data_IF_655234749889
#
_entry.id   IF_655234749889
#
_cell.length_a   1.000
_cell.length_b   1.000
_cell.length_c   1.000
_cell.angle_alpha   90.00
_cell.angle_beta   90.00
_cell.angle_gamma   90.00
#
_symmetry.space_group_name_H-M   'P 1'
#
loop_
_entity.id
_entity.type
_entity.pdbx_description
1 polymer ?
#
# COMPACT_ATOMS: atom_id res chain seq x y z
N UNK A 1 43.01 -32.88 -13.43
CA UNK A 1 41.54 -32.18 -13.17
C UNK A 1 41.13 -32.85 -11.65
N UNK A 2 41.45 -31.87 -10.86
CA UNK A 2 40.07 -31.29 -9.63
C UNK A 2 38.40 -31.47 -9.79
N UNK A 3 38.42 -32.32 -8.97
CA UNK A 3 36.95 -32.55 -8.88
C UNK A 3 36.46 -30.81 -8.54
N UNK A 4 35.23 -30.30 -9.00
CA UNK A 4 34.71 -29.54 -8.87
C UNK A 4 33.77 -29.45 -7.26
N UNK A 5 34.63 -28.45 -6.40
CA UNK A 5 34.27 -29.00 -5.05
C UNK A 5 32.87 -28.02 -5.20
N UNK A 6 31.78 -28.99 -4.42
CA UNK A 6 30.75 -28.31 -3.70
C UNK A 6 30.94 -26.94 -2.55
N UNK A 7 29.85 -26.32 -3.21
CA UNK A 7 30.04 -24.51 -2.53
C UNK A 7 28.50 -24.67 -2.00
N UNK A 8 28.24 -24.58 -0.44
CA UNK A 8 27.05 -24.85 0.26
C UNK A 8 26.80 -23.36 0.41
N UNK A 9 25.44 -22.48 -0.77
CA UNK A 9 25.60 -21.34 -0.74
C UNK A 9 24.05 -20.95 -0.13
N UNK A 10 23.41 -22.24 0.45
CA UNK A 10 22.13 -21.79 1.24
C UNK A 10 22.29 -22.47 2.33
N UNK A 11 21.69 -22.23 3.74
CA UNK A 11 21.10 -22.88 4.71
C UNK A 11 19.89 -23.43 4.67
N UNK A 12 19.71 -24.97 5.00
CA UNK A 12 18.59 -25.31 5.35
C UNK A 12 18.04 -25.17 6.57
N UNK A 13 16.84 -24.73 6.70
CA UNK A 13 16.27 -24.71 8.17
C UNK A 13 14.72 -25.66 8.07
N UNK A 14 14.97 -26.61 9.33
CA UNK A 14 14.47 -27.70 9.34
C UNK A 14 12.75 -27.66 10.04
N UNK A 15 13.14 -26.64 10.56
CA UNK A 15 11.32 -25.73 11.12
C UNK A 15 10.82 -25.08 10.14
N UNK A 16 11.30 -24.54 8.51
CA UNK A 16 10.41 -24.32 7.59
C UNK A 16 9.21 -24.69 7.22
N UNK A 17 8.05 -23.87 7.01
CA UNK A 17 6.83 -24.54 7.40
C UNK A 17 6.16 -23.55 6.13
N UNK A 18 5.02 -24.08 5.19
CA UNK A 18 4.88 -23.38 4.28
C UNK A 18 3.87 -22.40 4.98
N UNK A 19 3.52 -21.04 4.02
CA UNK A 19 2.67 -20.36 4.75
C UNK A 19 1.16 -20.64 4.62
N UNK A 20 0.44 -20.18 6.17
CA UNK A 20 -0.40 -20.10 6.59
C UNK A 20 -1.89 -19.22 6.32
N UNK A 21 -2.96 -19.16 5.85
CA UNK A 21 -3.93 -17.95 5.51
C UNK A 21 -5.06 -18.64 6.23
N UNK A 22 -5.35 -17.86 7.32
CA UNK A 22 -6.74 -18.60 7.33
C UNK A 22 -7.54 -17.06 7.38
N UNK A 23 -9.16 -17.75 6.65
CA UNK A 23 -10.00 -16.37 6.39
C UNK A 23 -11.17 -16.78 6.61
N UNK A 24 -11.73 -15.58 7.48
CA UNK A 24 -12.64 -16.08 8.12
C UNK A 24 -13.91 -14.68 7.11
N UNK A 25 -15.26 -15.20 6.42
CA UNK A 25 -16.01 -14.62 6.06
C UNK A 25 -17.41 -14.32 6.80
N UNK A 26 -18.03 -13.37 6.48
CA UNK A 26 -19.62 -13.46 6.72
C UNK A 26 -20.26 -12.69 6.10
N UNK A 27 -21.29 -13.23 5.62
CA UNK A 27 -22.02 -12.86 4.64
C UNK A 27 -23.68 -12.42 4.78
N UNK A 28 -24.09 -11.65 4.39
CA UNK A 28 -25.87 -11.41 3.75
C UNK A 28 -26.35 -11.23 2.61
N UNK A 29 -26.89 -12.26 2.52
CA UNK A 29 -27.53 -12.39 0.91
C UNK A 29 -28.95 -11.48 1.03
N UNK A 30 -29.56 -10.54 0.32
CA UNK A 30 -30.88 -10.30 0.71
C UNK A 30 -31.72 -9.40 -0.51
N UNK A 31 -32.86 -10.22 -1.04
CA UNK A 31 -33.77 -9.70 -1.81
C UNK A 31 -35.08 -8.92 -1.29
N UNK A 32 -35.76 -7.77 -1.86
CA UNK A 32 -36.91 -7.49 -1.87
C UNK A 32 -37.15 -6.89 -2.80
N UNK A 33 -38.60 -6.59 -3.20
CA UNK A 33 -39.82 -6.77 -3.72
C UNK A 33 -39.39 -7.30 -5.02
N UNK A 34 -39.45 -8.69 -5.04
CA UNK A 34 -39.48 -9.65 -6.19
C UNK A 34 -38.18 -9.74 -6.56
N UNK A 35 -37.52 -9.43 -6.07
CA UNK A 35 -35.90 -9.70 -6.34
C UNK A 35 -35.63 -8.58 -6.86
N UNK A 36 -36.16 -7.41 -7.01
CA UNK A 36 -35.98 -5.66 -7.67
C UNK A 36 -34.63 -5.23 -6.71
N UNK A 37 -34.75 -5.28 -5.56
CA UNK A 37 -33.71 -4.74 -5.42
C UNK A 37 -32.95 -5.31 -4.06
N UNK A 38 -31.86 -6.05 -4.49
CA UNK A 38 -30.79 -6.51 -3.92
C UNK A 38 -29.55 -6.43 -3.62
N UNK A 39 -28.56 -7.19 -2.56
CA UNK A 39 -27.44 -7.13 -1.98
C UNK A 39 -27.05 -7.77 -1.33
N UNK A 40 -25.36 -7.59 -1.31
CA UNK A 40 -24.92 -8.37 -0.35
C UNK A 40 -23.60 -7.84 0.22
N UNK A 41 -23.94 -7.47 1.54
CA UNK A 41 -23.12 -7.30 2.41
C UNK A 41 -22.06 -8.38 2.46
N UNK A 42 -20.52 -8.05 2.71
CA UNK A 42 -19.27 -9.20 3.43
C UNK A 42 -18.60 -8.36 3.95
N UNK A 43 -18.27 -9.23 5.20
CA UNK A 43 -17.11 -8.70 6.39
C UNK A 43 -16.35 -9.77 6.05
N UNK A 44 -14.96 -9.73 5.82
CA UNK A 44 -13.87 -10.02 5.35
C UNK A 44 -12.54 -10.10 6.50
N UNK A 45 -12.17 -11.22 7.48
CA UNK A 45 -11.11 -11.31 8.20
C UNK A 45 -10.42 -12.48 7.75
N UNK A 46 -8.80 -11.90 7.22
CA UNK A 46 -7.92 -12.42 6.80
C UNK A 46 -6.55 -12.43 7.55
N UNK A 47 -6.42 -13.69 8.15
CA UNK A 47 -4.89 -13.89 8.75
C UNK A 47 -3.98 -14.90 7.91
N UNK A 48 -3.02 -13.63 7.97
CA UNK A 48 -2.06 -14.76 7.12
C UNK A 48 -0.58 -14.78 8.01
N UNK A 49 0.14 -16.31 7.93
CA UNK A 49 1.55 -16.35 8.50
C UNK A 49 2.67 -15.94 7.40
N UNK A 50 3.49 -15.46 7.09
CA UNK A 50 4.32 -15.44 5.97
C UNK A 50 5.40 -15.98 6.40
N UNK A 51 6.38 -16.76 5.45
CA UNK A 51 7.10 -17.67 5.38
C UNK A 51 8.13 -17.25 5.09
N UNK A 52 8.64 -16.02 4.58
CA UNK A 52 9.29 -15.70 3.82
C UNK A 52 9.79 -14.69 4.59
N UNK A 53 11.76 -14.57 5.03
CA UNK A 53 12.23 -13.57 5.78
C UNK A 53 13.52 -14.16 5.54
N UNK A 54 14.15 -13.56 4.48
CA UNK A 54 15.86 -13.91 4.55
C UNK A 54 16.32 -13.16 5.78
N UNK A 55 16.85 -13.64 7.05
CA UNK A 55 17.81 -13.49 7.70
C UNK A 55 19.21 -13.36 7.17
N UNK A 56 20.47 -12.17 7.10
CA UNK A 56 22.05 -12.60 6.90
C UNK A 56 22.64 -12.78 7.56
N UNK A 57 22.94 -13.93 8.25
CA UNK A 57 23.61 -14.39 9.23
C UNK A 57 25.48 -13.92 8.78
N UNK A 58 25.72 -13.46 9.61
CA UNK A 58 27.02 -12.64 9.38
C UNK A 58 28.17 -14.02 10.20
N UNK A 59 28.48 -14.95 9.87
CA UNK A 59 29.50 -16.02 10.33
C UNK A 59 30.91 -15.47 9.12
N UNK A 60 31.93 -15.22 9.94
CA UNK A 60 32.97 -15.41 9.01
C UNK A 60 33.39 -15.11 7.71
N UNK A 61 33.03 -13.89 7.36
CA UNK A 61 33.34 -13.60 5.67
C UNK A 61 32.56 -14.27 4.91
N UNK A 62 31.46 -14.77 5.19
CA UNK A 62 30.53 -15.22 3.80
C UNK A 62 29.46 -15.06 4.62
N UNK A 63 28.47 -14.24 3.69
CA UNK A 63 26.90 -14.23 3.86
C UNK A 63 26.39 -15.46 3.44
N UNK A 64 25.50 -15.90 4.28
CA UNK A 64 24.61 -17.10 4.11
C UNK A 64 23.16 -16.23 4.27
N UNK A 65 22.24 -17.22 3.62
CA UNK A 65 20.70 -17.12 3.41
C UNK A 65 20.11 -18.06 4.12
N UNK A 66 19.22 -17.83 4.76
CA UNK A 66 18.19 -18.86 5.53
C UNK A 66 17.18 -18.27 5.92
N UNK A 67 16.12 -19.53 4.68
CA UNK A 67 14.35 -18.88 5.70
C UNK A 67 14.44 -19.61 6.32
N UNK A 68 12.95 -18.56 6.67
CA UNK A 68 12.17 -19.17 8.07
C UNK A 68 10.86 -18.53 8.39
N UNK A 69 10.15 -19.18 8.86
CA UNK A 69 8.83 -18.28 9.19
C UNK A 69 8.73 -17.52 10.32
N UNK A 70 8.36 -15.96 10.24
CA UNK A 70 8.86 -14.92 11.11
C UNK A 70 7.87 -14.28 11.41
N UNK A 71 7.12 -13.39 10.10
CA UNK A 71 6.05 -12.44 10.12
C UNK A 71 4.63 -13.05 10.23
N UNK A 72 4.13 -11.78 10.35
CA UNK A 72 2.43 -12.42 10.05
C UNK A 72 1.76 -11.20 9.93
N UNK A 73 0.78 -10.99 8.91
CA UNK A 73 -0.41 -9.96 8.26
C UNK A 73 -1.80 -10.21 8.18
N UNK A 74 -2.04 -9.16 9.22
CA UNK A 74 -3.55 -9.00 8.90
C UNK A 74 -4.60 -8.52 8.38
N UNK A 75 -5.00 -8.90 7.29
CA UNK A 75 -6.15 -7.82 6.44
C UNK A 75 -7.83 -7.79 7.20
N UNK A 76 -8.61 -6.75 7.25
CA UNK A 76 -9.70 -7.01 7.81
C UNK A 76 -10.07 -5.82 6.71
N UNK A 77 -11.84 -6.30 6.23
CA UNK A 77 -12.38 -5.47 5.12
C UNK A 77 -13.61 -5.96 4.88
N UNK A 78 -14.42 -5.14 4.67
CA UNK A 78 -15.80 -5.43 3.99
C UNK A 78 -16.17 -5.52 2.47
N UNK A 79 -16.73 -5.54 1.70
CA UNK A 79 -17.22 -5.17 0.05
C UNK A 79 -19.31 -5.50 1.02
N UNK A 80 -19.39 -4.40 -0.02
CA UNK A 80 -21.05 -4.55 -0.07
C UNK A 80 -21.60 -4.16 -1.92
N UNK A 81 -22.55 -4.66 -2.82
CA UNK A 81 -22.74 -4.76 -3.36
C UNK A 81 -24.67 -4.36 -3.41
N UNK A 82 -24.95 -3.64 -3.80
CA UNK A 82 -25.98 -3.33 -3.79
C UNK A 82 -26.81 -3.02 -5.45
N UNK A 83 -27.65 -4.13 -5.83
CA UNK A 83 -28.10 -3.51 -6.94
C UNK A 83 -29.91 -3.50 -6.91
N UNK A 84 -30.56 -2.78 -7.85
CA UNK A 84 -31.69 -2.25 -8.39
C UNK A 84 -31.99 -2.54 -9.52
N UNK A 85 -32.97 -3.52 -10.35
CA UNK A 85 -33.37 -3.42 -11.60
C UNK A 85 -35.13 -3.59 -11.56
N UNK A 86 -35.34 -3.22 -12.76
CA UNK A 86 -36.86 -3.16 -13.10
C UNK A 86 -36.79 -2.89 -14.46
N UNK A 87 -38.90 -2.98 -15.03
CA UNK A 87 -38.86 -2.91 -16.29
C UNK A 87 -40.43 -1.93 -16.18
N UNK A 88 -40.26 -1.20 -16.72
CA UNK A 88 -41.33 0.16 -17.31
C UNK A 88 -42.76 -0.36 -17.88
N UNK A 89 -43.37 0.20 -17.79
CA UNK A 89 -44.59 -0.18 -18.30
C UNK A 89 -44.18 -0.13 -20.04
N UNK A 90 -43.69 0.82 -20.86
CA UNK A 90 -43.33 0.88 -22.17
C UNK A 90 -42.24 0.10 -22.77
N UNK A 91 -41.47 -1.16 -21.64
CA UNK A 91 -40.75 -1.99 -22.04
C UNK A 91 -39.10 -1.96 -22.10
N UNK A 92 -38.86 -0.55 -21.60
CA UNK A 92 -37.37 -0.66 -21.07
C UNK A 92 -37.32 -0.96 -19.55
N UNK A 93 -36.28 -1.88 -19.47
CA UNK A 93 -35.43 -2.58 -18.91
C UNK A 93 -34.11 -1.72 -18.48
N UNK A 94 -34.07 -1.78 -16.65
CA UNK A 94 -33.24 -1.14 -16.44
C UNK A 94 -32.13 -2.12 -15.16
N UNK A 95 -31.04 -1.99 -14.83
CA UNK A 95 -30.39 -1.99 -14.08
C UNK A 95 -29.44 -1.10 -13.40
N UNK A 96 -29.14 -1.19 -12.04
CA UNK A 96 -28.02 -0.38 -11.55
C UNK A 96 -27.30 -0.74 -10.21
N UNK A 97 -26.22 -1.19 -10.47
CA UNK A 97 -25.43 -2.30 -9.46
C UNK A 97 -24.46 -1.36 -9.16
N UNK A 98 -24.10 -0.86 -7.72
CA UNK A 98 -23.24 -0.48 -7.50
C UNK A 98 -22.19 -0.89 -6.44
N UNK A 99 -20.93 -1.43 -6.20
CA UNK A 99 -20.32 -1.78 -4.85
C UNK A 99 -19.07 -1.01 -4.67
N UNK A 100 -19.00 -1.58 -3.40
CA UNK A 100 -17.52 -0.16 -2.83
C UNK A 100 -16.96 -1.50 -1.97
N UNK A 101 -15.66 -1.34 -1.74
CA UNK A 101 -15.13 -2.64 -0.90
C UNK A 101 -14.33 -1.51 -0.01
N UNK A 102 -13.15 -2.28 1.13
CA UNK A 102 -12.38 -1.47 1.55
C UNK A 102 -11.31 -2.76 2.32
N UNK A 103 -10.25 -2.56 2.51
CA UNK A 103 -9.26 -3.56 3.25
C UNK A 103 -8.61 -2.55 4.10
N UNK A 104 -8.12 -2.97 5.33
CA UNK A 104 -6.83 -2.76 6.01
C UNK A 104 -5.92 -3.62 6.09
N UNK A 105 -4.89 -3.65 5.54
CA UNK A 105 -3.91 -4.34 5.89
C UNK A 105 -2.92 -3.91 7.15
N UNK A 106 -2.30 -4.83 8.02
CA UNK A 106 -1.47 -4.50 9.08
C UNK A 106 -0.56 -5.58 9.55
N UNK A 107 0.48 -5.25 9.27
CA UNK A 107 1.86 -6.27 9.94
C UNK A 107 2.12 -6.80 11.20
N UNK A 108 1.51 -7.72 11.90
CA UNK A 108 1.15 -7.78 13.14
C UNK A 108 2.28 -8.46 13.80
N UNK A 109 3.42 -8.99 13.26
CA UNK A 109 4.50 -9.96 13.41
C UNK A 109 5.54 -9.88 12.98
N UNK A 110 7.03 -9.45 13.56
CA UNK A 110 8.11 -9.65 13.05
C UNK A 110 9.31 -10.40 13.95
N UNK A 111 9.96 -10.84 13.08
CA UNK A 111 11.25 -11.62 13.62
C UNK A 111 12.00 -10.55 14.34
N UNK A 112 12.55 -10.73 15.56
CA UNK A 112 13.26 -9.59 16.23
C UNK A 112 14.63 -9.42 15.51
N UNK A 113 15.17 -10.13 14.75
CA UNK A 113 16.55 -9.68 13.62
C UNK A 113 16.03 -8.97 12.82
N UNK A 114 14.46 -9.30 12.51
CA UNK A 114 14.11 -8.24 11.52
C UNK A 114 13.49 -6.82 11.19
N UNK A 115 12.96 -6.94 13.15
CA UNK A 115 12.43 -5.89 13.56
C UNK A 115 13.09 -4.60 13.63
N UNK A 116 14.30 -5.13 14.02
CA UNK A 116 15.79 -3.96 14.44
C UNK A 116 16.60 -3.70 12.59
N UNK A 117 16.29 -3.88 12.09
CA UNK A 117 17.22 -3.92 10.64
C UNK A 117 16.42 -4.20 9.56
N UNK A 118 15.17 -3.53 9.35
CA UNK A 118 13.93 -3.49 8.34
C UNK A 118 14.78 -2.28 7.90
N UNK A 119 15.12 -2.00 6.60
CA UNK A 119 15.71 -1.04 5.92
C UNK A 119 14.74 -0.05 5.44
N UNK A 120 15.28 1.41 5.85
CA UNK A 120 14.32 2.55 5.73
C UNK A 120 13.28 2.74 6.74
N UNK A 121 13.42 1.71 7.83
CA UNK A 121 12.33 2.20 8.88
C UNK A 121 14.10 3.31 9.79
N UNK A 122 13.39 4.37 10.68
CA UNK A 122 14.03 5.91 11.04
C UNK A 122 14.19 5.15 12.37
N UNK A 123 14.86 5.59 13.07
CA UNK A 123 15.28 4.82 14.35
C UNK A 123 14.23 4.32 15.52
N UNK A 124 14.16 3.16 15.91
CA UNK A 124 13.28 2.85 16.42
C UNK A 124 11.43 2.58 16.12
N UNK A 125 11.65 2.95 14.64
CA UNK A 125 10.61 2.72 13.54
C UNK A 125 10.45 1.48 12.43
N UNK A 126 9.63 0.90 12.86
CA UNK A 126 9.46 -0.52 12.71
C UNK A 126 7.97 -0.09 11.56
N UNK A 127 7.60 -1.76 10.69
CA UNK A 127 6.67 -1.50 10.13
C UNK A 127 5.71 -2.21 10.82
N UNK A 128 5.46 -2.91 12.17
CA UNK A 128 4.31 -3.38 12.76
C UNK A 128 3.98 -2.57 13.42
N UNK A 129 2.29 -3.02 12.38
CA UNK A 129 1.47 -1.78 12.99
C UNK A 129 0.84 -0.93 11.69
N UNK A 130 1.73 -1.42 10.81
CA UNK A 130 1.63 -0.63 9.37
C UNK A 130 1.16 -1.53 8.30
N UNK A 131 0.77 -0.90 7.24
CA UNK A 131 0.60 -2.20 6.05
C UNK A 131 1.75 -2.12 5.38
N UNK A 132 2.02 -3.49 5.03
CA UNK A 132 2.93 -4.01 4.47
C UNK A 132 3.35 -3.07 3.10
N UNK A 133 4.57 -2.74 2.52
CA UNK A 133 5.38 -1.87 1.85
C UNK A 133 4.59 -0.73 2.05
N UNK A 134 4.37 -0.19 3.26
CA UNK A 134 4.10 1.39 3.20
C UNK A 134 4.85 2.58 3.15
N UNK A 135 4.95 3.20 3.06
CA UNK A 135 5.99 4.22 2.68
C UNK A 135 6.83 4.76 3.43
N UNK A 136 7.90 5.05 4.13
CA UNK A 136 8.52 5.70 5.13
C UNK A 136 9.57 6.64 4.46
N UNK A 137 9.02 8.02 4.99
CA UNK A 137 10.07 9.19 4.50
C UNK A 137 10.14 10.32 5.02
N UNK A 138 10.27 11.88 4.54
CA UNK A 138 10.56 13.14 4.64
C UNK A 138 8.84 13.47 4.22
N UNK A 139 7.99 13.92 5.10
CA UNK A 139 7.04 14.89 4.82
C UNK A 139 7.10 16.48 3.89
N UNK A 140 7.36 16.27 2.62
CA UNK A 140 7.38 17.42 2.02
C UNK A 140 5.93 18.68 2.36
N UNK A 141 6.90 20.40 2.82
CA UNK A 141 6.01 21.06 3.04
C UNK A 141 5.73 21.84 2.20
N UNK A 142 6.47 21.82 0.64
CA UNK A 142 6.29 22.81 0.07
C UNK A 142 7.32 22.77 -0.91
N UNK A 143 7.56 23.93 -1.19
CA UNK A 143 8.88 24.31 -1.75
C UNK A 143 9.71 25.65 -1.38
N UNK A 144 10.58 26.04 -1.31
CA UNK A 144 11.30 27.43 -0.96
C UNK A 144 11.20 27.95 -1.91
N UNK A 145 10.34 29.21 -2.18
CA UNK A 145 10.00 30.06 -2.77
C UNK A 145 10.87 31.39 -2.32
N UNK A 146 11.21 31.43 -1.52
CA UNK A 146 12.55 33.19 -1.41
C UNK A 146 13.67 32.52 -1.06
N UNK A 147 14.64 33.58 -0.36
CA UNK A 147 16.47 32.89 0.10
C UNK A 147 15.87 33.46 1.60
N UNK A 148 14.86 33.84 2.07
CA UNK A 148 14.35 33.96 3.40
C UNK A 148 13.59 32.81 4.18
N UNK A 149 12.73 32.50 3.31
CA UNK A 149 12.21 30.99 3.57
C UNK A 149 13.56 29.88 3.95
N UNK A 150 14.37 29.94 3.37
CA UNK A 150 15.87 28.69 3.43
C UNK A 150 16.12 29.29 4.71
N UNK A 151 16.82 30.59 4.68
CA UNK A 151 16.96 31.07 5.91
C UNK A 151 16.81 30.65 7.11
N UNK A 152 15.42 31.10 7.53
CA UNK A 152 15.02 30.79 8.27
C UNK A 152 14.17 29.10 8.72
N UNK A 153 14.17 28.83 8.08
CA UNK A 153 13.89 26.78 8.00
C UNK A 153 14.85 25.90 8.37
N UNK A 154 14.66 24.77 8.94
CA UNK A 154 15.57 23.66 9.55
C UNK A 154 16.37 23.81 8.48
N UNK A 155 17.66 23.43 8.61
CA UNK A 155 18.34 23.14 7.84
C UNK A 155 18.73 21.90 7.08
N UNK A 156 18.14 21.80 5.80
CA UNK A 156 18.22 20.25 4.99
C UNK A 156 19.76 19.83 4.38
N UNK A 157 20.37 18.95 5.03
CA UNK A 157 21.42 18.75 4.30
C UNK A 157 21.52 18.11 2.93
N UNK A 158 22.35 19.74 1.93
CA UNK A 158 22.67 18.98 0.84
C UNK A 158 21.13 19.20 -0.21
N UNK A 159 20.13 19.95 0.62
CA UNK A 159 19.22 20.11 -0.47
C UNK A 159 17.93 21.43 -0.66
N UNK A 160 18.92 22.28 0.54
CA UNK A 160 18.30 23.51 0.30
C UNK A 160 18.59 24.86 -0.72
N UNK A 161 17.65 25.23 -0.76
CA UNK A 161 18.05 26.87 -1.91
C UNK A 161 16.34 26.86 -2.44
N UNK A 162 15.92 28.27 -2.96
CA UNK A 162 15.08 28.20 -3.47
C UNK A 162 14.35 27.51 -5.06
N UNK A 163 13.70 27.53 -4.74
CA UNK A 163 12.74 26.01 -6.14
C UNK A 163 12.61 24.64 -5.56
N UNK A 164 13.45 24.34 -4.22
CA UNK A 164 13.86 22.91 -3.63
C UNK A 164 12.62 22.47 -2.69
N UNK A 165 12.25 21.47 -2.93
CA UNK A 165 11.65 20.82 -1.96
C UNK A 165 11.50 21.25 -0.33
N UNK A 166 11.19 21.97 0.45
CA UNK A 166 10.52 22.14 1.89
C UNK A 166 10.17 21.14 2.75
N UNK A 167 11.07 20.42 2.94
CA UNK A 167 10.85 19.09 4.26
C UNK A 167 10.16 19.64 5.31
N UNK A 168 9.48 19.02 6.53
CA UNK A 168 9.14 19.09 7.52
C UNK A 168 10.35 18.84 9.24
N UNK A 169 10.30 19.72 9.46
CA UNK A 169 11.06 19.19 11.11
C UNK A 169 10.16 18.55 11.53
N UNK A 170 9.98 17.46 12.32
CA UNK A 170 8.44 16.87 13.36
C UNK A 170 9.12 17.20 14.38
N UNK A 171 10.50 16.84 14.64
CA UNK A 171 11.09 17.12 16.10
C UNK A 171 11.51 18.73 16.84
N UNK A 172 11.16 19.56 15.16
CA UNK A 172 11.77 21.16 16.01
C UNK A 172 13.22 21.24 16.51
N UNK A 173 14.02 21.07 16.08
CA UNK A 173 15.51 20.84 16.33
C UNK A 173 16.17 21.70 15.79
N UNK A 174 15.51 21.91 14.59
CA UNK A 174 16.49 23.33 13.40
C UNK A 174 16.91 22.34 12.60
N UNK A 175 16.91 21.06 12.11
CA UNK A 175 17.66 20.01 11.29
C UNK A 175 16.79 19.08 10.66
N UNK A 176 17.12 18.94 9.33
CA UNK A 176 16.34 17.99 8.56
C UNK A 176 16.93 16.95 8.64
N UNK A 177 16.96 15.49 9.12
CA UNK A 177 17.83 14.48 9.66
C UNK A 177 16.73 13.27 9.29
N UNK A 178 17.35 12.03 9.96
CA UNK A 178 16.68 10.37 9.67
C UNK A 178 16.07 10.73 10.87
N UNK A 179 15.66 11.44 11.49
CA UNK A 179 14.70 11.27 12.99
C UNK A 179 13.35 11.62 12.27
N UNK A 180 13.43 12.70 11.28
CA UNK A 180 12.31 13.61 10.58
C UNK A 180 11.83 12.16 9.88
N UNK A 181 12.31 11.39 9.60
CA UNK A 181 11.67 10.20 8.68
C UNK A 181 10.35 9.62 9.53
N UNK A 182 8.99 9.57 8.97
CA UNK A 182 7.95 8.93 9.70
C UNK A 182 7.29 8.70 8.02
N UNK A 183 6.02 7.79 8.63
CA UNK A 183 4.83 6.83 7.83
C UNK A 183 4.32 7.96 6.64
N UNK A 184 4.61 7.74 5.05
CA UNK A 184 3.81 9.20 4.65
C UNK A 184 3.05 8.53 3.98
N UNK A 185 3.00 7.37 3.41
CA UNK A 185 2.04 6.64 2.13
C UNK A 185 1.70 5.09 2.41
N UNK A 186 0.64 4.40 1.69
CA UNK A 186 0.30 3.60 1.53
C UNK A 186 -0.07 2.99 0.11
N UNK A 187 0.69 2.06 -0.10
CA UNK A 187 0.01 1.65 -1.92
C UNK A 187 -1.54 0.80 -1.62
N UNK A 188 -2.03 0.73 -0.31
CA UNK A 188 -3.26 0.01 -0.28
C UNK A 188 -4.33 0.60 -0.59
N UNK A 189 -5.41 0.72 -0.66
CA UNK A 189 -6.68 1.75 -1.11
C UNK A 189 -6.85 1.94 0.32
N UNK A 190 -7.95 3.07 0.30
CA UNK A 190 -8.96 3.22 1.70
C UNK A 190 -9.95 2.62 1.09
N UNK A 191 -10.49 2.18 0.08
CA UNK A 191 -11.54 2.17 -0.91
C UNK A 191 -11.62 1.91 -2.45
N UNK A 192 -12.31 0.92 -2.66
CA UNK A 192 -12.35 0.96 -4.27
C UNK A 192 -14.08 0.70 -4.17
N UNK A 193 -14.80 1.53 -5.44
CA UNK A 193 -16.04 1.40 -6.04
C UNK A 193 -16.08 0.96 -7.68
N UNK A 194 -17.42 0.72 -7.71
CA UNK A 194 -18.06 0.09 -8.71
C UNK A 194 -19.51 1.07 -9.40
N UNK A 195 -19.82 0.99 -10.24
CA UNK A 195 -21.14 1.43 -10.69
C UNK A 195 -21.32 0.91 -11.92
N UNK A 196 -22.53 -0.25 -12.22
CA UNK A 196 -22.74 -1.09 -13.61
C UNK A 196 -24.40 -0.38 -13.52
N UNK A 197 -24.44 0.23 -15.21
CA UNK A 197 -25.68 1.02 -15.68
C UNK A 197 -25.99 0.15 -16.65
N UNK A 198 -27.18 -1.09 -16.52
CA UNK A 198 -27.63 -1.83 -17.86
C UNK A 198 -28.94 -1.07 -18.30
N UNK A 199 -29.06 -0.79 -19.25
CA UNK A 199 -30.30 -0.56 -19.91
C UNK A 199 -30.61 -1.26 -21.29
N UNK A 200 -32.20 -2.31 -21.35
CA UNK A 200 -32.24 -2.54 -22.64
C UNK A 200 -33.85 -2.11 -23.06
N UNK A 201 -33.57 -2.03 -24.33
CA UNK A 201 -35.02 -1.66 -24.95
C UNK A 201 -35.26 -1.71 -26.47
N UNK A 202 -35.69 -2.26 -27.29
CA UNK A 202 -36.39 -3.01 -28.20
C UNK A 202 -35.53 -3.03 -28.86
N UNK A 203 -34.61 -4.27 -28.46
CA UNK A 203 -32.80 -4.91 -28.94
C UNK A 203 -32.26 -4.29 -28.88
N UNK A 204 -32.48 -2.93 -28.36
CA UNK A 204 -31.23 -2.18 -28.07
C UNK A 204 -30.51 -2.59 -26.78
N UNK A 205 -29.37 -3.07 -26.32
CA UNK A 205 -28.83 -2.99 -25.17
C UNK A 205 -27.41 -1.50 -24.84
N UNK A 206 -27.25 -1.14 -23.73
CA UNK A 206 -26.57 -0.17 -23.15
C UNK A 206 -26.04 -0.51 -21.64
N UNK A 207 -24.76 -1.13 -21.74
CA UNK A 207 -24.00 -1.20 -20.42
C UNK A 207 -22.87 -0.20 -19.96
N UNK A 208 -23.28 0.25 -19.43
CA UNK A 208 -21.86 1.63 -18.58
C UNK A 208 -21.52 0.98 -17.60
N UNK A 209 -19.79 1.25 -17.19
CA UNK A 209 -19.09 0.82 -16.45
C UNK A 209 -18.47 1.62 -15.37
N UNK A 210 -18.61 2.28 -14.36
CA UNK A 210 -17.65 2.93 -13.13
C UNK A 210 -16.49 2.60 -12.71
N UNK A 211 -15.09 2.40 -12.98
CA UNK A 211 -14.59 2.32 -11.56
C UNK A 211 -13.92 3.64 -11.25
N UNK A 212 -13.65 3.61 -9.78
CA UNK A 212 -13.04 4.24 -9.25
C UNK A 212 -11.97 3.50 -7.63
N UNK A 213 -10.97 3.91 -7.46
CA UNK A 213 -10.05 3.54 -6.30
C UNK A 213 -9.96 4.93 -5.35
N UNK A 214 -9.60 4.75 -3.91
CA UNK A 214 -9.94 6.15 -3.40
C UNK A 214 -8.58 5.64 -2.20
N UNK A 215 -7.70 6.83 -2.03
CA UNK A 215 -6.90 6.88 -1.21
C UNK A 215 -5.79 5.93 -0.87
N UNK A 216 -4.81 5.77 -2.41
CA UNK A 216 -4.12 5.01 -2.36
C UNK A 216 -2.99 6.28 -2.98
N UNK A 217 -1.44 5.68 -2.46
CA UNK A 217 -0.18 6.27 -2.93
C UNK A 217 0.23 5.67 -3.60
N UNK A 218 1.04 6.19 -4.35
CA UNK A 218 1.97 5.55 -5.77
C UNK A 218 3.05 6.09 -5.57
N UNK A 219 4.46 5.40 -5.15
CA UNK A 219 5.87 5.55 -5.66
C UNK A 219 6.32 5.51 -7.37
N UNK A 220 6.68 6.67 -7.94
CA UNK A 220 6.71 6.37 -9.25
C UNK A 220 8.52 6.68 -9.06
N UNK A 221 9.36 5.55 -9.64
CA UNK A 221 10.48 5.42 -10.19
C UNK A 221 10.31 5.95 -11.51
N UNK A 222 10.57 7.53 -11.29
CA UNK A 222 11.02 7.83 -13.02
C UNK A 222 12.69 7.79 -13.10
N UNK A 223 12.61 6.45 -14.08
CA UNK A 223 14.32 6.84 -14.26
C UNK A 223 14.06 7.77 -15.75
N UNK A 224 14.46 8.88 -15.46
CA UNK A 224 15.18 9.90 -16.47
C UNK A 224 16.42 9.32 -16.78
N UNK A 225 16.52 10.26 -17.32
CA UNK A 225 18.00 9.95 -18.34
C UNK A 225 19.24 11.07 -17.60
N UNK A 226 20.49 10.63 -17.81
CA UNK A 226 21.15 11.64 -17.27
C UNK A 226 21.30 12.97 -17.41
N UNK A 227 20.53 13.56 -18.36
CA UNK A 227 20.07 15.09 -18.51
C UNK A 227 19.07 15.31 -17.95
N UNK A 228 17.91 14.68 -17.11
CA UNK A 228 16.87 15.41 -16.03
C UNK A 228 17.35 15.26 -14.60
N UNK A 229 17.58 16.96 -14.15
CA UNK A 229 17.75 17.27 -12.50
C UNK A 229 17.04 16.23 -11.45
N UNK A 230 15.95 16.18 -11.86
CA UNK A 230 15.17 14.96 -10.79
C UNK A 230 15.10 13.94 -10.70
N UNK A 231 16.11 13.30 -9.66
CA UNK A 231 15.42 11.98 -9.35
C UNK A 231 14.72 12.34 -8.17
N UNK A 232 12.91 12.45 -8.20
CA UNK A 232 11.92 12.23 -7.08
C UNK A 232 11.34 11.16 -6.69
N UNK A 233 12.07 11.03 -5.60
CA UNK A 233 10.97 9.77 -5.22
C UNK A 233 9.88 10.41 -4.76
N UNK A 234 8.83 10.67 -5.82
CA UNK A 234 7.48 11.45 -6.06
C UNK A 234 6.50 10.30 -4.92
N UNK A 235 6.06 10.21 -3.68
CA UNK A 235 5.06 9.49 -3.20
C UNK A 235 3.98 10.46 -3.72
N UNK A 236 3.02 10.22 -4.79
CA UNK A 236 1.98 11.66 -4.76
C UNK A 236 1.06 10.74 -4.27
N UNK A 237 0.27 11.26 -2.59
CA UNK A 237 -0.99 10.90 -2.10
C UNK A 237 -1.81 11.42 -3.08
N UNK A 238 -2.89 10.46 -3.55
CA UNK A 238 -4.11 10.69 -4.18
C UNK A 238 -5.10 11.58 -3.23
N UNK A 239 -4.81 12.21 -1.81
CA UNK A 239 -5.54 12.75 -0.90
C UNK A 239 -5.40 14.44 -1.75
N UNK A 240 -5.60 14.81 -2.59
CA UNK A 240 -5.88 16.35 -3.26
C UNK A 240 -4.52 17.10 -2.98
N UNK A 241 -3.60 16.64 -2.41
CA UNK A 241 -2.18 17.88 -2.42
C UNK A 241 -1.94 17.57 -3.90
N UNK A 242 -2.38 18.97 -4.23
CA UNK A 242 -1.70 19.24 -6.03
C UNK A 242 -0.84 20.02 -5.54
N UNK A 243 0.40 19.24 -6.06
CA UNK A 243 2.22 20.01 -6.41
C UNK A 243 1.78 21.06 -7.42
N UNK A 244 1.74 22.15 -7.72
CA UNK A 244 2.08 23.23 -8.51
C UNK A 244 3.82 23.24 -8.92
#
# INVERSE_FOLDING_TARGET
TLPSGYKKTQQGNPDLKWETTTQTNIGLDFGFFNQRLYGTPNIILRKQRISCTTSLFRYYRRRRYCWYNGASMENKGFEISLGYRDQTAFGLSYGITGNISGYRNKVTKLPADVENSYGGNGKGDNILGHPINSFYGYIADGIFRTEEEVIEHATQNGGEGVGRIRYRDLHEDGKIDEDDRTWIGSPHPDFMYGLSIDLSYKGFDLNAFFYGVQGIDVNTYSVKSETDFWSINDVRSNKGTRLL
#
